data_IF_951485924880
#
_entry.id   IF_951485924880
#
_cell.length_a   1.000
_cell.length_b   1.000
_cell.length_c   1.000
_cell.angle_alpha   90.00
_cell.angle_beta   90.00
_cell.angle_gamma   90.00
#
_symmetry.space_group_name_H-M   'P 1'
#
loop_
_entity.id
_entity.type
_entity.pdbx_description
1 polymer ?
#
# COMPACT_ATOMS: atom_id res chain seq x y z
N UNK A 1 -33.43 -25.69 29.49
CA UNK A 1 -33.15 -25.66 28.00
C UNK A 1 -33.67 -25.82 27.46
N UNK A 2 -33.86 -27.44 26.95
CA UNK A 2 -34.46 -27.55 26.02
C UNK A 2 -36.04 -27.30 25.50
N UNK A 3 -36.50 -27.20 26.84
CA UNK A 3 -37.93 -26.73 27.21
C UNK A 3 -38.61 -25.42 26.68
N UNK A 4 -37.39 -24.52 27.00
CA UNK A 4 -37.46 -22.68 26.48
C UNK A 4 -36.96 -22.52 24.82
N UNK A 5 -36.60 -23.87 23.99
CA UNK A 5 -36.12 -23.50 22.89
C UNK A 5 -36.95 -24.41 21.86
N UNK A 6 -37.73 -25.02 22.66
CA UNK A 6 -38.88 -25.82 22.00
C UNK A 6 -40.28 -25.04 22.35
N UNK A 7 -40.06 -23.91 23.25
CA UNK A 7 -41.08 -22.97 23.15
C UNK A 7 -41.16 -21.66 22.02
N UNK A 8 -42.63 -21.47 21.50
CA UNK A 8 -42.61 -20.04 20.66
C UNK A 8 -42.56 -18.76 21.28
N UNK A 9 -42.35 -18.72 22.59
CA UNK A 9 -42.30 -17.48 23.33
C UNK A 9 -40.87 -16.61 23.46
N UNK A 10 -41.41 -16.11 22.58
CA UNK A 10 -40.15 -14.66 22.38
C UNK A 10 -39.44 -14.05 23.09
N UNK A 11 -40.41 -13.69 24.45
CA UNK A 11 -39.60 -13.22 25.51
C UNK A 11 -39.20 -14.18 26.53
N UNK A 12 -39.58 -15.04 25.79
CA UNK A 12 -38.94 -16.99 27.07
C UNK A 12 -37.92 -16.53 26.03
N UNK A 13 -37.28 -16.48 24.99
CA UNK A 13 -36.03 -16.70 24.35
C UNK A 13 -34.89 -15.49 24.43
N UNK A 14 -35.45 -14.23 24.86
CA UNK A 14 -35.09 -13.33 24.58
C UNK A 14 -34.35 -13.28 26.09
N UNK A 15 -35.06 -13.71 27.25
CA UNK A 15 -34.03 -13.72 28.50
C UNK A 15 -33.40 -14.43 28.35
N UNK A 16 -33.64 -15.66 27.90
CA UNK A 16 -32.38 -16.87 27.69
C UNK A 16 -31.30 -16.42 27.01
N UNK A 17 -31.33 -15.76 26.18
CA UNK A 17 -30.27 -14.94 25.40
C UNK A 17 -29.61 -13.40 25.69
N UNK A 18 -29.58 -12.84 26.84
CA UNK A 18 -29.74 -11.97 27.96
C UNK A 18 -28.73 -12.85 28.84
N UNK A 19 -29.43 -13.82 29.50
CA UNK A 19 -28.83 -14.66 30.52
C UNK A 19 -27.76 -15.40 29.93
N UNK A 20 -27.39 -15.38 28.89
CA UNK A 20 -26.11 -16.51 27.94
C UNK A 20 -25.30 -15.28 27.77
N UNK A 21 -25.39 -14.02 27.36
CA UNK A 21 -24.59 -13.17 27.19
C UNK A 21 -23.90 -12.48 27.94
N UNK A 22 -24.91 -12.19 29.49
CA UNK A 22 -23.63 -12.24 30.93
C UNK A 22 -23.20 -13.20 31.37
N UNK A 23 -23.22 -14.61 30.60
CA UNK A 23 -22.06 -15.53 31.56
C UNK A 23 -21.53 -16.13 30.21
N UNK A 24 -21.11 -14.79 29.11
CA UNK A 24 -20.16 -15.53 28.30
C UNK A 24 -20.43 -16.48 27.20
N UNK A 25 -21.78 -16.80 26.83
CA UNK A 25 -21.74 -18.28 26.48
C UNK A 25 -22.47 -17.60 24.99
N UNK A 26 -22.05 -17.16 24.39
CA UNK A 26 -22.11 -16.29 22.77
C UNK A 26 -22.36 -17.31 22.01
N UNK A 27 -20.94 -17.89 22.05
CA UNK A 27 -20.88 -19.08 21.15
C UNK A 27 -22.23 -20.64 20.86
N UNK A 28 -22.75 -20.39 22.22
CA UNK A 28 -23.99 -21.18 22.21
C UNK A 28 -25.65 -20.18 21.49
N UNK A 29 -25.57 -19.27 21.50
CA UNK A 29 -25.96 -18.36 20.65
C UNK A 29 -25.91 -18.37 18.88
N UNK A 30 -24.98 -18.03 18.76
CA UNK A 30 -24.40 -18.81 17.40
C UNK A 30 -24.86 -20.11 17.32
N UNK A 31 -24.85 -20.94 17.80
CA UNK A 31 -25.49 -22.29 17.52
C UNK A 31 -26.73 -22.82 17.55
N UNK A 32 -27.40 -21.89 18.24
CA UNK A 32 -28.88 -21.80 18.64
C UNK A 32 -29.55 -21.91 17.05
N UNK A 33 -30.39 -22.71 16.76
CA UNK A 33 -31.89 -22.50 15.70
C UNK A 33 -32.61 -22.02 16.25
N UNK A 34 -32.89 -21.40 17.24
CA UNK A 34 -34.36 -20.54 17.41
C UNK A 34 -34.27 -19.74 16.32
N UNK A 35 -35.52 -19.13 16.03
CA UNK A 35 -35.41 -18.46 15.05
C UNK A 35 -35.86 -17.12 15.27
N UNK A 36 -35.98 -16.57 16.42
CA UNK A 36 -36.00 -15.55 17.37
C UNK A 36 -34.74 -14.68 17.88
N UNK A 37 -33.48 -15.33 17.16
CA UNK A 37 -31.78 -14.99 17.14
C UNK A 37 -31.72 -13.59 16.50
N UNK A 38 -32.28 -13.63 15.12
CA UNK A 38 -31.70 -12.29 14.48
C UNK A 38 -32.76 -11.43 15.12
N UNK A 39 -33.58 -11.30 15.31
CA UNK A 39 -34.93 -10.42 15.82
C UNK A 39 -34.57 -10.22 17.11
N UNK A 40 -33.88 -10.72 18.26
CA UNK A 40 -33.21 -10.24 19.19
C UNK A 40 -32.14 -9.78 19.14
N UNK A 41 -31.16 -9.98 18.37
CA UNK A 41 -29.90 -9.37 18.36
C UNK A 41 -30.54 -7.71 17.60
N UNK A 42 -31.37 -7.73 16.42
CA UNK A 42 -31.88 -6.47 16.26
C UNK A 42 -32.83 -5.36 16.96
N UNK A 43 -32.99 -6.24 17.74
CA UNK A 43 -33.75 -5.37 18.90
C UNK A 43 -32.95 -4.70 20.13
N UNK A 44 -32.02 -5.78 20.74
CA UNK A 44 -30.97 -5.13 21.35
C UNK A 44 -29.49 -4.10 21.16
N UNK A 45 -29.58 -3.79 19.56
CA UNK A 45 -28.64 -3.17 18.81
C UNK A 45 -29.60 -1.90 19.07
N UNK A 46 -30.63 -1.56 18.74
CA UNK A 46 -32.16 -0.46 18.60
C UNK A 46 -32.14 0.23 19.78
N UNK A 47 -32.06 -0.70 21.09
CA UNK A 47 -31.87 -0.21 22.44
C UNK A 47 -30.62 0.58 23.07
N UNK A 48 -29.41 0.67 22.45
CA UNK A 48 -28.38 1.32 22.24
C UNK A 48 -27.25 0.37 22.65
N UNK A 49 -27.28 -1.02 23.25
CA UNK A 49 -26.09 -1.90 23.28
C UNK A 49 -25.46 -2.09 22.19
N UNK A 50 -25.18 -1.47 21.55
CA UNK A 50 -24.75 -1.77 19.84
C UNK A 50 -23.68 -2.59 19.71
N UNK A 51 -22.58 -2.49 19.65
CA UNK A 51 -21.72 -3.12 18.85
C UNK A 51 -21.22 -4.51 19.32
N UNK A 52 -21.52 -4.81 20.58
CA UNK A 52 -21.14 -6.18 21.14
C UNK A 52 -22.30 -6.93 20.20
N UNK A 53 -23.57 -6.97 20.04
CA UNK A 53 -24.63 -7.35 19.54
C UNK A 53 -24.43 -7.29 17.90
N UNK A 54 -23.87 -6.10 17.14
CA UNK A 54 -23.50 -6.00 15.97
C UNK A 54 -22.56 -7.20 15.62
N UNK A 55 -21.28 -7.06 16.49
CA UNK A 55 -20.31 -8.33 16.25
C UNK A 55 -20.72 -9.68 16.46
N UNK A 56 -22.19 -10.22 17.39
CA UNK A 56 -22.80 -11.25 17.36
C UNK A 56 -23.09 -11.66 15.92
N UNK A 57 -24.22 -10.28 15.54
CA UNK A 57 -24.96 -10.86 14.55
C UNK A 57 -24.24 -10.92 13.23
N UNK A 58 -23.36 -10.41 12.96
CA UNK A 58 -22.54 -10.65 12.08
C UNK A 58 -22.15 -12.37 11.61
N UNK A 59 -21.62 -12.62 12.58
CA UNK A 59 -20.94 -13.70 13.20
C UNK A 59 -22.29 -14.88 13.45
N UNK A 60 -23.05 -14.83 13.62
CA UNK A 60 -24.81 -15.22 13.04
C UNK A 60 -24.97 -15.31 11.86
N UNK A 61 -25.43 -14.62 10.99
CA UNK A 61 -25.27 -14.47 9.14
C UNK A 61 -24.60 -15.51 8.74
N UNK A 62 -22.97 -15.28 9.07
CA UNK A 62 -22.08 -16.04 8.21
C UNK A 62 -22.27 -17.25 8.79
N UNK A 63 -22.41 -17.90 10.10
CA UNK A 63 -22.82 -19.57 10.01
C UNK A 63 -24.20 -20.31 9.98
N UNK A 64 -25.22 -18.99 9.70
CA UNK A 64 -26.89 -19.32 9.25
C UNK A 64 -26.58 -19.47 7.23
N UNK A 65 -25.14 -19.23 7.08
CA UNK A 65 -25.00 -18.76 5.30
C UNK A 65 -25.76 -17.75 4.97
N UNK A 66 -26.10 -16.96 5.44
CA UNK A 66 -26.53 -15.75 5.02
C UNK A 66 -25.64 -14.68 4.32
N UNK A 67 -24.44 -15.40 3.37
CA UNK A 67 -23.13 -14.43 3.75
C UNK A 67 -23.50 -12.89 2.78
N UNK A 68 -25.12 -12.43 2.25
CA UNK A 68 -25.26 -11.30 1.97
C UNK A 68 -25.54 -10.28 2.75
N UNK A 69 -25.81 -10.93 4.44
CA UNK A 69 -26.37 -9.94 5.45
C UNK A 69 -25.37 -9.94 6.16
N UNK A 70 -24.42 -10.61 6.36
CA UNK A 70 -23.23 -10.65 6.68
C UNK A 70 -22.15 -9.42 5.64
N UNK A 71 -22.35 -9.69 4.61
CA UNK A 71 -21.27 -9.04 4.09
C UNK A 71 -21.50 -7.09 4.12
N UNK A 72 -23.47 -7.12 3.85
CA UNK A 72 -23.79 -5.88 4.41
C UNK A 72 -23.51 -5.14 5.43
N UNK A 73 -23.85 -6.31 6.50
CA UNK A 73 -23.50 -5.72 8.00
C UNK A 73 -22.04 -4.95 8.42
N UNK A 74 -21.08 -5.90 7.89
CA UNK A 74 -19.60 -5.71 7.95
C UNK A 74 -18.84 -4.58 7.74
N UNK A 75 -19.34 -3.92 6.42
CA UNK A 75 -19.47 -2.67 5.27
C UNK A 75 -19.72 -1.50 6.37
N UNK A 76 -21.30 -1.36 6.86
CA UNK A 76 -21.93 -0.37 7.63
C UNK A 76 -20.81 -0.37 9.15
N UNK A 77 -20.40 -1.81 9.24
CA UNK A 77 -19.62 -1.67 10.85
C UNK A 77 -18.52 -0.79 10.51
N UNK A 78 -17.81 -0.74 9.26
CA UNK A 78 -16.22 -0.37 8.74
C UNK A 78 -16.64 1.14 8.35
N UNK A 79 -18.13 1.47 8.04
CA UNK A 79 -18.55 3.15 7.65
C UNK A 79 -18.82 3.30 8.52
N UNK A 80 -18.81 3.00 9.86
CA UNK A 80 -19.54 3.82 11.23
C UNK A 80 -18.86 5.11 11.57
N UNK A 81 -19.18 5.74 11.91
CA UNK A 81 -18.65 7.43 12.61
C UNK A 81 -18.01 6.62 14.27
N UNK A 82 -18.66 5.50 14.62
CA UNK A 82 -18.01 5.48 15.93
C UNK A 82 -16.38 5.12 16.12
N UNK A 83 -16.14 6.27 17.00
CA UNK A 83 -14.26 6.15 17.07
C UNK A 83 -14.31 5.47 17.95
N UNK A 84 -14.72 4.36 19.13
CA UNK A 84 -14.56 3.48 19.83
C UNK A 84 -13.99 2.05 18.76
N UNK A 85 -14.37 2.61 17.03
CA UNK A 85 -14.04 1.21 16.13
C UNK A 85 -12.29 1.58 15.47
N UNK A 86 -11.51 1.41 16.30
CA UNK A 86 -9.90 1.23 15.31
C UNK A 86 -9.99 1.12 13.94
N UNK A 87 -9.24 1.79 13.14
CA UNK A 87 -8.81 1.60 11.42
C UNK A 87 -8.49 0.33 11.44
N UNK A 88 -7.96 -0.76 12.52
CA UNK A 88 -7.24 -2.09 12.26
C UNK A 88 -8.50 -2.79 12.40
N UNK A 89 -9.64 -2.80 12.98
CA UNK A 89 -10.94 -3.38 13.12
C UNK A 89 -12.18 -3.10 11.79
N UNK A 90 -11.94 -1.87 11.08
CA UNK A 90 -12.72 -1.01 9.96
C UNK A 90 -11.54 -2.20 8.97
N UNK A 91 -10.55 -2.39 8.96
CA UNK A 91 -10.05 -3.39 8.07
C UNK A 91 -10.23 -4.65 8.27
N UNK A 92 -10.37 -5.27 9.02
CA UNK A 92 -10.89 -6.53 9.28
C UNK A 92 -12.47 -6.82 8.86
N UNK A 93 -13.00 -5.78 9.17
CA UNK A 93 -14.68 -6.08 9.08
C UNK A 93 -14.41 -5.65 7.03
N UNK A 94 -13.85 -5.18 6.47
CA UNK A 94 -13.99 -4.70 5.13
C UNK A 94 -13.08 -6.26 4.54
N UNK A 95 -12.20 -6.37 4.75
CA UNK A 95 -11.75 -7.62 4.89
C UNK A 95 -12.58 -9.03 4.71
N UNK A 96 -12.82 -9.39 6.16
CA UNK A 96 -14.22 -10.19 5.79
C UNK A 96 -15.58 -10.00 4.87
N UNK A 97 -15.86 -8.93 4.80
CA UNK A 97 -17.04 -8.09 3.95
C UNK A 97 -16.75 -8.85 2.97
N UNK A 98 -15.63 -8.42 2.18
CA UNK A 98 -14.92 -9.38 0.90
C UNK A 98 -15.33 -10.91 0.65
N UNK A 99 -14.57 -11.63 2.11
CA UNK A 99 -14.65 -13.04 2.34
C UNK A 99 -16.66 -13.46 2.14
N UNK A 100 -17.14 -12.90 2.43
CA UNK A 100 -18.59 -12.99 3.21
C UNK A 100 -19.26 -12.83 1.39
N UNK A 101 -19.11 -12.00 0.91
CA UNK A 101 -19.23 -11.27 -0.97
C UNK A 101 -19.12 -12.04 -1.64
N UNK A 102 -17.95 -13.00 -1.65
CA UNK A 102 -17.35 -13.98 -2.64
C UNK A 102 -18.34 -15.07 -2.32
N UNK A 103 -18.54 -15.69 -1.01
CA UNK A 103 -19.17 -16.68 -0.62
C UNK A 103 -21.11 -16.70 -1.23
N UNK A 104 -21.22 -15.67 -0.89
CA UNK A 104 -22.87 -14.96 -1.06
C UNK A 104 -23.30 -15.24 -2.23
N UNK A 105 -24.55 -15.79 -2.69
CA UNK A 105 -25.20 -16.31 -4.29
C UNK A 105 -25.74 -14.81 -4.91
N UNK A 106 -25.91 -13.90 -4.14
CA UNK A 106 -26.53 -12.52 -4.13
C UNK A 106 -25.57 -11.63 -5.46
N UNK A 107 -25.99 -11.64 -6.19
CA UNK A 107 -25.48 -10.38 -7.45
C UNK A 107 -25.08 -9.34 -6.93
N UNK A 108 -25.96 -8.53 -6.16
CA UNK A 108 -25.77 -7.45 -5.68
C UNK A 108 -24.51 -7.00 -4.80
N UNK A 109 -24.54 -7.96 -3.79
CA UNK A 109 -23.32 -8.45 -2.80
C UNK A 109 -22.41 -8.97 -3.73
N UNK A 110 -21.98 -9.76 -4.84
CA UNK A 110 -20.65 -9.70 -5.50
C UNK A 110 -20.37 -8.20 -6.46
N UNK A 111 -21.30 -7.52 -6.76
CA UNK A 111 -21.07 -5.97 -7.37
C UNK A 111 -20.01 -5.61 -6.20
N UNK A 112 -20.45 -5.39 -5.13
CA UNK A 112 -19.81 -4.48 -4.06
C UNK A 112 -18.23 -5.34 -3.65
N UNK A 113 -17.85 -6.62 -4.54
CA UNK A 113 -16.49 -6.24 -3.75
C UNK A 113 -15.43 -5.40 -4.30
N UNK A 114 -15.55 -4.66 -5.49
CA UNK A 114 -14.54 -4.09 -5.73
C UNK A 114 -14.78 -2.24 -4.81
N UNK A 115 -15.60 -2.53 -4.55
CA UNK A 115 -16.11 -1.15 -3.39
C UNK A 115 -15.31 -1.44 -2.30
N UNK A 116 -15.33 -2.67 -1.55
CA UNK A 116 -14.87 -3.50 -0.22
C UNK A 116 -13.33 -3.11 -0.51
N UNK A 117 -12.74 -3.57 -1.81
CA UNK A 117 -10.98 -3.35 -2.03
C UNK A 117 -10.60 -2.16 -1.85
N UNK A 118 -11.59 -1.30 -2.81
CA UNK A 118 -10.94 0.02 -2.81
C UNK A 118 -10.40 0.58 -1.40
N UNK A 119 -11.86 0.56 -0.66
CA UNK A 119 -11.78 0.96 1.00
C UNK A 119 -10.90 -0.07 1.80
N UNK A 120 -10.41 -1.05 1.62
CA UNK A 120 -9.12 -2.22 2.41
C UNK A 120 -8.21 -1.59 1.42
N UNK A 121 -8.05 -0.84 0.62
CA UNK A 121 -6.57 -0.10 0.01
C UNK A 121 -6.47 1.20 0.70
N UNK A 122 -7.60 1.93 0.73
CA UNK A 122 -7.28 3.47 1.45
C UNK A 122 -6.96 3.11 3.45
N UNK A 123 -7.77 2.35 3.94
CA UNK A 123 -7.75 1.69 4.91
C UNK A 123 -6.24 1.69 5.08
N UNK A 124 -5.35 0.02 4.28
CA UNK A 124 -4.32 0.11 4.23
C UNK A 124 -3.40 1.31 3.98
N UNK A 125 -3.31 2.28 3.27
CA UNK A 125 -2.88 3.52 3.10
C UNK A 125 -2.81 4.60 4.41
N UNK A 126 -3.77 4.26 4.91
CA UNK A 126 -4.15 5.35 5.90
C UNK A 126 -3.19 4.67 7.30
N UNK A 127 -2.98 3.21 7.60
CA UNK A 127 -2.76 2.67 8.45
C UNK A 127 -0.73 2.58 8.02
N UNK A 128 -0.67 2.97 6.85
CA UNK A 128 0.87 2.88 6.44
C UNK A 128 0.97 5.03 7.04
N UNK A 129 0.41 5.31 7.07
CA UNK A 129 0.61 6.77 7.42
C UNK A 129 0.70 7.31 9.15
N UNK A 130 -0.31 5.93 9.61
CA UNK A 130 -0.32 6.11 11.22
C UNK A 130 1.02 5.30 11.65
N UNK A 131 1.50 4.27 10.89
CA UNK A 131 2.49 3.81 11.06
C UNK A 131 4.22 4.85 11.31
N UNK A 132 4.26 5.76 10.49
CA UNK A 132 5.23 6.74 9.98
C UNK A 132 5.29 8.00 11.00
N UNK A 133 4.02 8.14 11.45
CA UNK A 133 3.58 9.18 12.36
C UNK A 133 4.49 9.02 14.31
N UNK A 134 5.41 9.73 14.04
CA UNK A 134 6.17 9.61 15.46
C UNK A 134 5.73 11.01 16.52
N UNK A 135 5.00 10.23 17.43
CA UNK A 135 4.42 10.97 18.78
C UNK A 135 4.89 11.39 19.47
N UNK A 136 5.21 12.55 19.65
CA UNK A 136 5.91 13.53 19.94
C UNK A 136 5.59 14.50 20.93
N UNK A 137 4.35 15.38 20.22
CA UNK A 137 3.61 16.26 20.46
C UNK A 137 2.24 16.00 21.15
N UNK A 138 0.98 16.76 22.23
CA UNK A 138 0.12 16.53 21.91
C UNK A 138 -0.82 16.37 20.36
N UNK A 139 -0.23 17.01 20.14
CA UNK A 139 -1.11 17.77 18.61
C UNK A 139 -0.84 16.49 17.62
N UNK A 140 0.51 15.74 17.61
CA UNK A 140 0.57 14.19 16.60
C UNK A 140 -0.31 12.93 17.55
N UNK A 141 -0.82 13.10 18.97
CA UNK A 141 -1.31 12.06 19.26
C UNK A 141 -2.78 12.40 19.06
N UNK A 142 -3.18 13.66 18.95
CA UNK A 142 -5.20 13.86 18.43
C UNK A 142 -4.66 13.40 16.78
N UNK A 143 -3.46 13.32 15.98
CA UNK A 143 -3.80 13.19 14.69
C UNK A 143 -3.76 11.34 14.34
N UNK A 144 -2.95 11.17 15.65
CA UNK A 144 -2.97 9.44 15.30
C UNK A 144 -4.10 8.95 16.02
N UNK A 145 -5.03 9.38 17.27
CA UNK A 145 -6.50 9.10 17.23
C UNK A 145 -7.52 9.28 15.76
N UNK A 146 -6.93 10.55 15.28
CA UNK A 146 -8.04 10.34 13.76
C UNK A 146 -7.34 9.50 12.84
N UNK A 147 -6.18 9.17 13.05
CA UNK A 147 -5.80 8.19 11.38
C UNK A 147 -6.47 6.86 12.10
N UNK A 148 -6.48 6.86 13.51
CA UNK A 148 -7.26 5.32 14.11
C UNK A 148 -8.41 5.54 14.07
N UNK A 149 -9.30 6.33 13.75
CA UNK A 149 -10.66 6.27 13.28
C UNK A 149 -10.89 6.03 12.16
N UNK A 150 -12.31 6.29 11.48
CA UNK A 150 -13.22 6.28 10.52
C UNK A 150 -12.22 6.66 9.49
N UNK A 151 -12.48 5.53 8.48
CA UNK A 151 -11.66 5.90 6.95
C UNK A 151 -11.69 6.69 6.08
N UNK A 152 -10.65 7.88 6.18
CA UNK A 152 -10.34 8.81 5.53
C UNK A 152 -10.66 9.17 3.99
N UNK A 153 -10.94 10.29 3.37
CA UNK A 153 -10.88 10.29 1.84
C UNK A 153 -9.24 10.83 1.44
N UNK A 154 -9.15 9.81 0.51
CA UNK A 154 -7.96 10.02 0.16
C UNK A 154 -7.24 11.60 0.17
N UNK A 155 -8.14 12.58 -0.48
CA UNK A 155 -7.44 14.12 -0.59
C UNK A 155 -7.09 14.85 0.78
N UNK A 156 -7.98 14.12 1.67
CA UNK A 156 -7.95 14.66 3.25
C UNK A 156 -6.33 13.55 3.32
N UNK A 157 -6.32 12.58 4.00
CA UNK A 157 -4.68 11.57 3.97
C UNK A 157 -3.71 12.84 3.18
N UNK A 158 -3.70 12.92 1.88
CA UNK A 158 -2.77 13.91 1.12
C UNK A 158 -2.46 14.80 1.87
N UNK A 159 -3.84 15.72 1.92
CA UNK A 159 -3.20 17.04 2.23
C UNK A 159 -2.69 17.48 3.92
N UNK A 160 -3.30 16.54 4.80
CA UNK A 160 -3.04 16.87 6.44
C UNK A 160 -1.91 15.69 6.74
N UNK A 161 -1.70 15.09 5.99
CA UNK A 161 -0.54 14.21 6.33
C UNK A 161 0.24 13.82 6.02
N UNK A 162 0.22 13.19 4.44
CA UNK A 162 1.30 13.06 3.34
C UNK A 162 2.18 13.57 3.32
N UNK A 163 1.88 15.29 2.94
CA UNK A 163 2.06 16.67 2.45
C UNK A 163 3.30 16.86 3.56
N UNK A 164 2.12 17.11 4.57
CA UNK A 164 2.73 17.93 5.75
C UNK A 164 4.10 17.38 6.41
N UNK A 165 4.28 15.61 6.46
CA UNK A 165 5.53 14.79 6.94
C UNK A 165 5.85 14.62 6.03
N UNK A 166 6.57 14.79 4.61
CA UNK A 166 6.99 14.07 3.52
C UNK A 166 6.80 12.61 3.39
N UNK A 167 5.81 12.32 3.18
CA UNK A 167 5.91 10.90 3.22
C UNK A 167 5.39 10.22 2.00
N UNK A 168 6.38 10.55 0.93
CA UNK A 168 6.52 10.64 -0.01
C UNK A 168 6.13 9.32 -1.12
N UNK A 169 6.90 8.07 -0.37
CA UNK A 169 6.25 6.88 -0.89
C UNK A 169 4.65 6.90 -0.82
N UNK A 170 4.00 7.60 0.57
CA UNK A 170 2.49 7.43 0.46
C UNK A 170 1.69 8.27 -0.23
N UNK A 171 2.41 9.06 -0.93
CA UNK A 171 1.79 10.61 -1.42
C UNK A 171 1.80 9.70 -2.99
N UNK A 172 2.67 8.78 -3.30
CA UNK A 172 2.42 7.85 -4.87
C UNK A 172 1.68 6.88 -4.77
N UNK A 173 1.51 6.18 -3.52
CA UNK A 173 0.32 5.09 -3.07
C UNK A 173 -1.00 5.81 -3.24
N UNK A 174 -1.24 7.30 -2.71
CA UNK A 174 -2.65 7.99 -2.97
C UNK A 174 -2.83 8.01 -4.16
N UNK A 175 -2.00 8.40 -5.20
CA UNK A 175 -1.99 8.67 -6.61
C UNK A 175 -2.45 7.49 -7.16
N UNK A 176 -1.68 6.39 -7.22
CA UNK A 176 -2.25 5.37 -7.52
C UNK A 176 -3.57 4.47 -7.30
N UNK A 177 -4.08 5.14 -5.80
CA UNK A 177 -5.23 4.71 -5.63
C UNK A 177 -5.99 5.30 -6.13
N UNK A 178 -5.90 6.68 -5.87
CA UNK A 178 -7.45 7.78 -6.48
C UNK A 178 -7.46 7.60 -8.60
N UNK A 179 -6.00 7.00 -9.08
CA UNK A 179 -5.74 6.57 -10.38
C UNK A 179 -5.88 8.20 -10.71
N UNK A 180 -5.30 9.27 -10.21
CA UNK A 180 -4.63 10.42 -10.48
C UNK A 180 -3.25 10.26 -11.01
N UNK A 181 -3.16 10.31 -12.57
CA UNK A 181 -1.85 10.85 -12.96
C UNK A 181 -1.37 11.86 -13.34
N UNK A 182 -0.39 12.58 -13.47
CA UNK A 182 0.02 14.22 -13.46
C UNK A 182 1.45 13.48 -13.83
N UNK A 183 2.27 13.91 -14.91
CA UNK A 183 3.56 13.76 -15.15
C UNK A 183 4.54 14.68 -14.25
N UNK A 184 3.94 15.86 -13.93
CA UNK A 184 5.04 16.92 -13.07
C UNK A 184 4.70 16.48 -11.75
N UNK A 185 3.55 16.12 -11.18
CA UNK A 185 3.78 15.85 -9.60
C UNK A 185 4.24 14.52 -9.31
N UNK A 186 4.08 13.71 -9.97
CA UNK A 186 4.54 12.03 -10.02
C UNK A 186 6.44 12.45 -10.00
N UNK A 187 6.99 13.01 -11.33
CA UNK A 187 8.44 13.28 -11.45
C UNK A 187 8.61 13.86 -10.07
N UNK A 188 7.80 14.87 -9.71
CA UNK A 188 8.31 15.71 -8.48
C UNK A 188 8.19 14.96 -7.06
N UNK A 189 7.25 13.63 -6.69
CA UNK A 189 7.21 12.75 -5.93
C UNK A 189 8.78 11.84 -6.20
N UNK A 190 8.78 11.13 -7.28
CA UNK A 190 10.15 10.42 -7.44
C UNK A 190 11.50 11.30 -6.97
N UNK A 191 11.59 12.86 -7.27
CA UNK A 191 12.29 13.52 -7.20
C UNK A 191 12.93 13.59 -5.40
N UNK A 192 11.63 13.86 -4.80
CA UNK A 192 12.08 13.89 -3.54
C UNK A 192 12.15 12.30 -2.32
N UNK A 193 11.55 11.25 -3.10
CA UNK A 193 11.63 10.03 -2.73
C UNK A 193 13.15 9.92 -2.86
N UNK A 194 13.79 10.08 -4.22
CA UNK A 194 15.47 9.83 -4.28
C UNK A 194 16.27 10.84 -3.29
N UNK A 195 15.71 12.09 -3.37
CA UNK A 195 16.49 12.96 -2.49
C UNK A 195 16.40 13.02 -1.33
N UNK A 196 15.54 12.21 -0.67
CA UNK A 196 15.00 11.54 1.06
C UNK A 196 16.28 10.96 1.39
N UNK A 197 16.38 10.01 0.57
CA UNK A 197 17.46 8.76 0.55
C UNK A 197 18.63 9.36 0.65
N UNK A 198 18.71 10.45 0.36
CA UNK A 198 20.85 11.29 0.59
C UNK A 198 21.04 12.10 1.28
N UNK A 199 19.82 12.18 2.45
CA UNK A 199 19.21 13.25 3.79
C UNK A 199 20.24 12.34 4.85
N UNK A 200 20.20 11.07 5.15
CA UNK A 200 20.61 10.32 6.05
C UNK A 200 22.34 9.77 5.62
N UNK A 201 23.14 9.65 6.68
CA UNK A 201 24.33 9.39 6.70
C UNK A 201 24.33 8.29 6.73
N UNK A 202 25.21 7.24 6.04
CA UNK A 202 25.10 5.96 6.29
C UNK A 202 25.51 5.04 4.41
N UNK A 203 24.62 3.79 4.30
CA UNK A 203 25.07 3.31 3.17
C UNK A 203 23.56 3.47 2.02
N UNK A 204 23.66 4.56 1.66
CA UNK A 204 22.89 5.19 0.48
C UNK A 204 22.56 4.48 -0.27
N UNK A 205 23.42 3.44 -1.20
CA UNK A 205 23.27 2.62 -1.82
C UNK A 205 22.39 1.41 -1.94
N UNK A 206 22.37 0.85 -0.57
CA UNK A 206 21.56 0.19 -0.46
C UNK A 206 20.55 -0.24 -0.27
N UNK A 207 20.15 1.16 0.99
CA UNK A 207 19.12 1.98 0.97
C UNK A 207 18.38 1.92 -0.07
N UNK A 208 18.59 3.12 -1.02
CA UNK A 208 17.74 3.34 -3.07
C UNK A 208 17.71 2.01 -3.34
N UNK A 209 18.33 0.76 -3.63
CA UNK A 209 18.21 -0.11 -4.00
C UNK A 209 16.97 -1.18 -3.32
N UNK A 210 17.15 -0.68 -2.27
CA UNK A 210 15.73 -1.42 -1.31
C UNK A 210 14.53 -0.72 -1.69
N UNK A 211 14.25 0.86 -1.64
CA UNK A 211 13.41 1.67 -1.71
C UNK A 211 13.01 1.39 -3.53
N UNK A 212 13.78 1.33 -4.47
CA UNK A 212 13.49 1.32 -5.55
C UNK A 212 12.65 0.01 -6.00
N UNK A 213 13.58 -1.09 -5.70
CA UNK A 213 12.82 -2.10 -5.72
C UNK A 213 11.41 -2.69 -5.02
N UNK A 214 10.99 -2.34 -3.86
CA UNK A 214 9.99 -2.14 -3.23
C UNK A 214 8.93 -1.32 -4.13
N UNK A 215 9.22 -0.11 -4.51
CA UNK A 215 8.30 0.62 -5.17
C UNK A 215 8.68 0.36 -6.33
N UNK A 216 9.52 -0.71 -7.29
CA UNK A 216 9.31 -1.10 -8.99
C UNK A 216 8.06 -2.68 -8.56
N UNK A 217 8.35 -3.29 -7.26
CA UNK A 217 7.46 -4.58 -7.29
C UNK A 217 6.18 -4.17 -7.23
N UNK A 218 5.75 -2.91 -6.88
CA UNK A 218 4.41 -2.25 -6.85
C UNK A 218 3.94 -1.39 -8.19
N UNK A 219 4.71 -1.18 -8.45
CA UNK A 219 4.42 0.29 -10.01
C UNK A 219 5.11 -0.43 -11.42
N UNK A 220 5.51 -1.35 -11.87
CA UNK A 220 6.44 -2.13 -12.54
C UNK A 220 5.35 -1.91 -13.95
N UNK A 221 4.10 -2.03 -13.91
CA UNK A 221 3.29 -2.78 -14.94
C UNK A 221 2.15 -1.27 -15.04
N UNK A 222 2.64 -0.23 -13.93
CA UNK A 222 1.87 1.03 -14.21
C UNK A 222 2.42 2.16 -14.62
N UNK A 223 1.84 3.62 -14.83
CA UNK A 223 2.53 4.61 -15.44
C UNK A 223 2.81 5.27 -14.29
N UNK A 224 3.19 4.29 -13.18
CA UNK A 224 3.32 5.55 -11.76
C UNK A 224 5.22 5.07 -11.46
N UNK A 225 5.70 4.17 -12.21
CA UNK A 225 7.17 3.73 -11.98
C UNK A 225 8.01 4.88 -13.37
N UNK A 226 8.49 5.82 -13.64
CA UNK A 226 8.81 6.52 -14.46
C UNK A 226 10.51 5.87 -14.74
N UNK A 227 10.57 4.72 -15.24
CA UNK A 227 11.64 4.03 -14.74
C UNK A 227 12.95 4.89 -15.33
N UNK A 228 13.17 6.12 -17.04
CA UNK A 228 13.84 6.43 -17.43
C UNK A 228 14.44 7.87 -16.83
N UNK A 229 12.81 8.81 -15.97
CA UNK A 229 13.41 9.34 -15.08
C UNK A 229 14.41 9.24 -14.15
N UNK A 230 14.01 8.16 -13.46
CA UNK A 230 14.91 7.36 -12.03
C UNK A 230 16.09 7.35 -12.40
N UNK A 231 16.05 6.80 -13.52
CA UNK A 231 17.73 6.30 -14.29
C UNK A 231 19.08 7.22 -14.60
N UNK A 232 18.02 8.17 -15.12
CA UNK A 232 18.87 9.48 -15.25
C UNK A 232 19.06 10.52 -14.44
N UNK A 233 18.04 10.24 -12.99
CA UNK A 233 18.19 11.13 -11.94
C UNK A 233 19.46 10.62 -10.91
N UNK A 234 19.19 9.50 -10.80
CA UNK A 234 20.30 8.61 -10.35
C UNK A 234 21.69 9.05 -11.14
N UNK A 235 21.96 8.45 -12.17
CA UNK A 235 23.29 9.58 -12.87
C UNK A 235 23.75 10.66 -12.28
N UNK A 236 22.95 11.72 -12.61
CA UNK A 236 23.14 13.26 -12.28
C UNK A 236 23.27 13.05 -10.84
N UNK A 237 22.56 12.84 -9.47
CA UNK A 237 23.11 12.70 -8.52
C UNK A 237 24.25 11.86 -7.94
N UNK A 238 24.38 11.17 -8.33
CA UNK A 238 25.61 10.30 -8.42
C UNK A 238 27.11 10.54 -8.91
N UNK A 239 26.18 11.43 -10.21
CA UNK A 239 28.06 12.24 -10.39
C UNK A 239 28.18 13.07 -9.71
N UNK A 240 27.58 14.07 -9.30
CA UNK A 240 27.52 14.98 -8.74
C UNK A 240 27.01 16.21 -9.28
N UNK A 241 26.71 16.15 -10.63
CA UNK A 241 26.03 17.16 -11.62
C UNK A 241 25.81 18.56 -10.70
N UNK A 242 24.43 18.24 -9.82
CA UNK A 242 24.08 19.31 -9.51
C UNK A 242 24.58 19.89 -8.06
N UNK A 243 25.39 19.55 -7.74
CA UNK A 243 26.49 20.01 -6.73
C UNK A 243 25.50 20.64 -4.99
N UNK A 244 24.49 19.94 -5.31
CA UNK A 244 23.40 20.30 -3.96
C UNK A 244 23.42 19.16 -3.13
N UNK A 245 24.26 18.35 -3.32
CA UNK A 245 24.75 16.99 -2.56
C UNK A 245 26.15 16.61 -2.43
N UNK A 246 27.21 17.83 -1.86
CA UNK A 246 28.23 17.64 -1.75
C UNK A 246 29.02 16.64 -1.20
N UNK A 247 27.70 15.50 -0.87
CA UNK A 247 28.71 14.14 0.22
C UNK A 247 28.49 12.72 -0.55
N UNK A 248 27.42 12.61 -1.67
CA UNK A 248 27.08 11.51 -1.94
C UNK A 248 27.50 10.71 -3.75
N UNK A 249 28.43 10.33 -4.26
CA UNK A 249 28.76 9.68 -4.85
C UNK A 249 28.38 8.47 -5.24
N UNK A 250 27.79 7.70 -6.37
CA UNK A 250 27.54 7.01 -6.44
C UNK A 250 28.04 5.68 -7.47
N UNK A 251 28.82 4.64 -6.49
CA UNK A 251 29.90 3.98 -7.44
C UNK A 251 29.18 3.25 -8.72
N UNK A 252 29.81 3.08 -9.71
CA UNK A 252 29.77 2.30 -11.21
C UNK A 252 29.19 0.74 -10.57
N UNK A 253 29.82 0.18 -9.84
CA UNK A 253 28.70 -0.66 -9.16
C UNK A 253 27.46 -1.09 -8.36
N UNK A 254 27.10 0.15 -7.98
CA UNK A 254 26.08 0.23 -7.46
C UNK A 254 24.60 0.36 -9.05
N UNK A 255 25.37 0.66 -10.10
CA UNK A 255 24.57 0.57 -11.59
C UNK A 255 24.37 -0.67 -11.69
N UNK A 256 25.37 -1.60 -11.68
CA UNK A 256 25.39 -3.01 -11.69
C UNK A 256 24.41 -3.52 -10.53
N UNK A 257 24.75 -3.50 -9.83
CA UNK A 257 23.28 -3.85 -8.86
C UNK A 257 22.27 -3.43 -8.92
N UNK A 258 22.50 -2.29 -9.41
CA UNK A 258 20.64 -1.81 -10.00
C UNK A 258 20.19 -2.65 -10.81
N UNK A 259 21.13 -2.66 -12.20
CA UNK A 259 20.90 -3.55 -13.17
C UNK A 259 19.73 -4.84 -12.81
N UNK A 260 20.99 -5.32 -12.13
CA UNK A 260 20.10 -6.93 -11.63
C UNK A 260 18.78 -6.71 -10.51
N UNK A 261 18.89 -5.83 -9.45
CA UNK A 261 18.30 -5.73 -8.82
C UNK A 261 16.60 -5.73 -9.26
N UNK A 262 16.85 -4.56 -10.02
CA UNK A 262 15.82 -3.97 -10.74
C UNK A 262 15.47 -4.50 -12.35
N UNK A 263 15.58 -6.00 -12.31
CA UNK A 263 15.91 -6.55 -14.05
C UNK A 263 15.53 -5.94 -14.69
N UNK A 264 16.39 -4.80 -14.86
CA UNK A 264 16.38 -3.58 -15.79
C UNK A 264 17.66 -4.37 -17.14
N UNK A 265 17.53 -4.22 -18.71
CA UNK A 265 17.78 -5.23 -19.84
C UNK A 265 19.07 -3.87 -19.70
N UNK A 266 20.24 -4.75 -19.40
CA UNK A 266 21.72 -4.05 -20.15
C UNK A 266 21.97 -2.90 -21.51
N UNK A 267 21.13 -3.51 -22.48
CA UNK A 267 20.99 -3.25 -23.79
C UNK A 267 20.06 -1.47 -23.23
N UNK A 268 18.74 -1.91 -22.66
CA UNK A 268 18.27 -0.22 -22.04
C UNK A 268 18.83 0.70 -21.58
N UNK A 269 19.65 0.14 -20.65
CA UNK A 269 20.61 0.55 -19.75
C UNK A 269 21.56 1.71 -20.29
N UNK A 270 22.79 0.76 -21.39
CA UNK A 270 23.52 1.31 -21.91
C UNK A 270 23.07 2.41 -23.40
N UNK A 271 22.03 2.38 -24.00
CA UNK A 271 21.10 3.08 -24.59
C UNK A 271 20.91 4.19 -23.73
N UNK A 272 20.58 4.32 -22.45
CA UNK A 272 20.27 5.72 -21.79
C UNK A 272 21.66 6.43 -21.66
N UNK A 273 22.30 5.18 -21.26
CA UNK A 273 23.65 6.44 -20.70
C UNK A 273 24.20 6.90 -22.10
N UNK A 274 24.24 5.93 -23.32
CA UNK A 274 24.90 6.80 -24.92
C UNK A 274 23.77 8.08 -24.97
N UNK A 275 22.08 7.88 -24.55
CA UNK A 275 21.44 8.98 -24.66
C UNK A 275 21.93 10.49 -23.59
N UNK A 276 22.20 9.78 -22.88
CA UNK A 276 22.49 11.09 -21.98
C UNK A 276 23.97 11.20 -22.09
N UNK A 277 24.99 11.12 -22.57
CA UNK A 277 26.12 11.57 -23.16
C UNK A 277 25.60 12.37 -24.17
N UNK A 278 25.00 12.20 -25.05
CA UNK A 278 25.31 12.76 -26.60
C UNK A 278 24.34 13.81 -26.57
N UNK A 279 22.71 13.51 -26.12
CA UNK A 279 21.38 14.60 -25.83
C UNK A 279 21.85 14.80 -24.69
N UNK A 280 21.85 14.74 -23.81
CA UNK A 280 21.86 15.41 -22.24
C UNK A 280 22.23 16.70 -21.36
N UNK A 281 22.74 16.70 -20.44
CA UNK A 281 23.42 18.03 -19.92
C UNK A 281 24.56 18.11 -20.85
N UNK A 282 24.89 19.50 -21.56
CA UNK A 282 26.66 19.79 -21.46
C UNK A 282 27.52 19.17 -20.72
N UNK A 283 27.25 19.15 -19.19
CA UNK A 283 28.33 19.24 -18.45
C UNK A 283 28.61 17.53 -18.72
N UNK A 284 28.07 16.52 -19.14
CA UNK A 284 28.28 15.19 -19.42
C UNK A 284 30.26 15.25 -20.53
N UNK A 285 29.66 15.95 -21.20
CA UNK A 285 30.74 16.18 -22.18
C UNK A 285 31.92 17.75 -22.03
N UNK A 286 31.93 18.39 -21.66
CA UNK A 286 32.51 19.52 -21.21
C UNK A 286 33.05 19.46 -19.73
N UNK A 287 32.74 18.71 -19.19
CA UNK A 287 33.27 18.29 -17.73
C UNK A 287 33.99 16.96 -17.45
N UNK A 288 35.19 17.09 -17.22
CA UNK A 288 36.19 15.61 -17.12
C UNK A 288 35.74 14.63 -15.92
N UNK A 289 35.03 15.20 -15.04
CA UNK A 289 34.71 14.16 -13.91
C UNK A 289 33.45 13.79 -14.57
N UNK A 290 32.40 14.63 -15.26
CA UNK A 290 31.29 13.97 -16.12
C UNK A 290 31.52 12.83 -16.80
N UNK A 291 32.29 13.25 -17.64
CA UNK A 291 32.77 12.41 -19.25
C UNK A 291 33.46 10.93 -18.38
N UNK A 292 34.38 10.99 -17.21
CA UNK A 292 35.05 10.22 -16.64
C UNK A 292 34.08 9.44 -15.67
N UNK A 293 32.85 9.83 -15.54
CA UNK A 293 32.14 9.13 -14.32
C UNK A 293 30.93 8.38 -14.86
N UNK A 294 30.29 8.78 -16.75
CA UNK A 294 29.73 8.26 -17.08
C UNK A 294 30.16 7.19 -17.90
N UNK A 295 31.71 7.32 -18.43
CA UNK A 295 32.60 6.32 -18.74
C UNK A 295 32.76 5.14 -18.04
N UNK A 296 32.98 5.31 -16.51
CA UNK A 296 33.33 4.63 -15.32
C UNK A 296 32.10 3.20 -14.95
N UNK A 297 30.69 3.62 -15.19
CA UNK A 297 29.57 3.20 -15.36
C UNK A 297 29.66 2.69 -16.45
N UNK A 298 29.32 3.16 -17.83
CA UNK A 298 29.69 2.15 -18.78
C UNK A 298 30.10 0.95 -18.67
N UNK A 299 31.84 1.24 -18.53
CA UNK A 299 32.87 0.12 -18.68
C UNK A 299 32.22 -0.43 -17.51
N UNK A 300 31.76 -0.78 -16.05
CA UNK A 300 31.00 -1.05 -15.15
C UNK A 300 29.50 -2.26 -15.28
N UNK A 301 28.89 -1.55 -16.49
CA UNK A 301 27.87 -2.49 -16.98
C UNK A 301 28.45 -3.12 -18.27
N UNK A 302 28.96 -2.76 -18.99
CA UNK A 302 29.57 -3.52 -19.89
C UNK A 302 30.31 -4.90 -19.59
N UNK A 303 30.93 -4.59 -18.69
CA UNK A 303 32.22 -5.89 -17.85
C UNK A 303 30.99 -6.87 -17.46
N UNK A 304 30.05 -6.75 -16.67
CA UNK A 304 28.98 -7.32 -16.36
C UNK A 304 28.78 -7.94 -16.84
N UNK A 305 28.07 -7.35 -18.09
CA UNK A 305 27.36 -8.12 -18.59
C UNK A 305 28.12 -9.27 -19.97
N UNK A 306 29.46 -8.98 -19.55
CA UNK A 306 30.31 -9.85 -20.65
C UNK A 306 30.67 -10.76 -19.55
N UNK A 307 30.58 -11.02 -17.98
CA UNK A 307 30.98 -11.59 -17.12
C UNK A 307 29.48 -12.74 -17.26
N UNK A 308 28.43 -12.21 -17.49
CA UNK A 308 27.34 -13.03 -17.15
C UNK A 308 26.56 -13.90 -18.53
N UNK A 309 27.74 -13.44 -19.27
CA UNK A 309 27.42 -13.88 -21.66
C UNK A 309 26.37 -15.33 -21.28
N UNK A 310 26.48 -16.26 -20.37
CA UNK A 310 26.10 -17.12 -20.71
C UNK A 310 23.98 -16.72 -20.62
N UNK A 311 23.80 -16.20 -20.40
CA UNK A 311 22.37 -15.91 -20.47
C UNK A 311 21.67 -14.97 -21.19
N UNK A 312 22.45 -14.61 -22.44
CA UNK A 312 22.13 -13.59 -23.35
C UNK A 312 21.50 -14.07 -25.03
N UNK A 313 21.14 -14.18 -25.87
CA UNK A 313 21.09 -14.06 -27.09
C UNK A 313 22.02 -13.59 -28.03
N UNK A 314 22.51 -13.92 -29.24
CA UNK A 314 23.53 -13.79 -30.30
C UNK A 314 22.92 -12.13 -30.74
N UNK A 315 22.04 -11.97 -31.04
CA UNK A 315 21.54 -10.26 -31.40
C UNK A 315 21.32 -9.63 -30.17
N UNK A 316 21.65 -9.58 -29.06
CA UNK A 316 21.54 -8.95 -27.63
C UNK A 316 22.94 -8.46 -27.85
N UNK A 317 23.87 -9.81 -27.94
CA UNK A 317 25.50 -9.43 -28.28
C UNK A 317 25.79 -8.29 -28.95
N UNK A 318 25.80 -8.35 -30.17
CA UNK A 318 26.10 -7.56 -31.16
C UNK A 318 25.50 -6.58 -31.02
N UNK A 319 24.27 -5.86 -30.70
CA UNK A 319 23.45 -4.09 -30.50
C UNK A 319 24.93 -3.78 -29.62
N UNK A 320 25.58 -4.44 -28.44
CA UNK A 320 26.22 -3.58 -27.00
C UNK A 320 27.52 -3.99 -27.56
N UNK A 321 28.03 -4.83 -28.69
CA UNK A 321 29.56 -4.58 -29.10
C UNK A 321 29.06 -3.63 -30.56
N UNK A 322 27.84 -2.92 -30.89
CA UNK A 322 28.60 -2.10 -32.48
C UNK A 322 27.68 -0.70 -31.72
N UNK A 323 27.49 -0.53 -30.07
CA UNK A 323 27.27 0.61 -29.89
C UNK A 323 28.27 1.96 -29.56
N UNK A 324 29.40 1.56 -30.20
CA UNK A 324 30.83 2.07 -29.92
C UNK A 324 30.73 3.85 -30.51
#
# INVERSE_FOLDING_TARGET
MSRIISSDDELAHAALFRWMLERNKANLILQSKSPFVEQFLIHEISTGRGQRYLELLWRFYEKAGYYDKAAMLLSRLADSENVDISLSQRFAYLSHAIICAQASTDTKTKAMIQEFRDKVEVAHIQMAIKECMNVQTPRQQGLVKLLDGPILPLQELLQKFAIPYELYKVQLAIFHCANLYREEPIMAVWENIIQSEFKHDGEVSERLLCTLHELKAIYESTKYFPQNFILRRLLELGSGLNGRLKRCFLPASFFVNLISKLHISFIDFVDLLSSEYRTGDPWWTQNEKGQRYIMGVGIAVVQAFLDNEEKYTPMEKLVILYSK
#
